data_IF_403873302898
#
_entry.id   IF_403873302898
#
_cell.length_a   1.000
_cell.length_b   1.000
_cell.length_c   1.000
_cell.angle_alpha   90.00
_cell.angle_beta   90.00
_cell.angle_gamma   90.00
#
_symmetry.space_group_name_H-M   'P 1'
#
loop_
_entity.id
_entity.type
_entity.pdbx_description
1 polymer ?
#
# COMPACT_ATOMS: atom_id res chain seq x y z
N UNK A 1 58.63 16.49 -4.82
CA UNK A 1 58.46 15.30 -3.89
C UNK A 1 57.32 15.62 -3.07
N UNK A 2 57.13 16.79 -2.61
CA UNK A 2 55.98 17.11 -1.42
C UNK A 2 54.34 17.55 -2.14
N UNK A 3 54.52 18.01 -3.04
CA UNK A 3 53.13 17.95 -3.81
C UNK A 3 52.63 16.68 -4.35
N UNK A 4 53.22 16.04 -4.81
CA UNK A 4 52.52 14.54 -5.45
C UNK A 4 51.82 13.69 -4.03
N UNK A 5 52.50 13.74 -2.99
CA UNK A 5 52.33 13.46 -1.92
C UNK A 5 50.82 13.93 -1.20
N UNK A 6 50.57 15.20 -1.37
CA UNK A 6 49.38 15.82 -1.09
C UNK A 6 47.98 15.99 -2.31
N UNK A 7 48.77 15.51 -3.55
CA UNK A 7 47.09 14.95 -4.55
C UNK A 7 46.80 14.10 -4.33
N UNK A 8 48.04 13.07 -3.52
CA UNK A 8 47.40 11.09 -3.23
C UNK A 8 46.80 11.38 -1.71
N UNK A 9 47.31 12.14 -1.19
CA UNK A 9 46.06 12.37 0.36
C UNK A 9 45.06 12.68 -0.48
N UNK A 10 44.65 13.50 -0.88
CA UNK A 10 43.74 14.64 -1.11
C UNK A 10 42.93 13.11 -2.05
N UNK A 11 43.25 12.10 -3.18
CA UNK A 11 42.45 11.29 -3.48
C UNK A 11 41.87 10.18 -2.50
N UNK A 12 42.85 10.56 -1.67
CA UNK A 12 42.55 9.13 -0.82
C UNK A 12 41.64 9.36 0.52
N UNK A 13 41.47 10.98 0.78
CA UNK A 13 40.33 11.17 1.80
C UNK A 13 39.07 11.21 0.88
N UNK A 14 39.36 11.70 -0.71
CA UNK A 14 37.77 11.33 -1.06
C UNK A 14 37.54 10.32 -1.41
N UNK A 15 37.98 8.98 -1.09
CA UNK A 15 37.86 7.46 -1.53
C UNK A 15 37.28 7.39 -0.12
N UNK A 16 37.39 7.74 0.81
CA UNK A 16 37.22 7.25 2.30
C UNK A 16 35.83 7.92 2.50
N UNK A 17 35.14 9.18 1.83
CA UNK A 17 33.95 9.57 2.41
C UNK A 17 32.88 8.25 2.17
N UNK A 18 32.40 7.84 3.10
CA UNK A 18 31.12 7.06 2.99
C UNK A 18 30.48 8.57 2.77
N UNK A 19 29.83 8.71 1.23
CA UNK A 19 28.43 9.22 0.36
C UNK A 19 27.46 7.99 1.61
N UNK A 20 27.37 8.94 2.47
CA UNK A 20 25.73 8.75 3.04
C UNK A 20 25.08 9.47 2.23
N UNK A 21 24.74 8.38 1.10
CA UNK A 21 23.98 8.63 0.25
C UNK A 21 22.70 8.49 1.05
N UNK A 22 22.03 9.01 2.27
CA UNK A 22 20.58 9.04 2.90
C UNK A 22 19.70 9.28 1.31
N UNK A 23 19.21 8.39 0.72
CA UNK A 23 18.76 8.42 -0.19
C UNK A 23 17.53 8.00 1.28
N UNK A 24 16.94 8.97 1.56
CA UNK A 24 15.21 9.06 2.23
C UNK A 24 14.58 8.93 0.78
N UNK A 25 14.45 7.63 0.71
CA UNK A 25 13.20 6.65 -0.55
C UNK A 25 12.17 7.44 -0.03
N UNK A 26 11.31 7.86 -1.11
CA UNK A 26 9.85 8.26 -0.45
C UNK A 26 9.47 7.16 0.39
N UNK A 27 8.53 7.43 1.93
CA UNK A 27 7.86 6.47 2.33
C UNK A 27 6.80 6.30 1.35
N UNK A 28 7.13 5.33 0.50
CA UNK A 28 5.91 5.32 -0.66
C UNK A 28 6.25 3.85 -1.45
N UNK A 29 5.66 2.95 -0.89
CA UNK A 29 5.65 1.52 -1.31
C UNK A 29 5.52 0.50 -0.10
N UNK A 30 4.60 0.53 1.11
CA UNK A 30 4.41 -0.50 1.68
C UNK A 30 3.90 -1.03 1.05
N UNK A 31 4.43 -2.63 0.31
CA UNK A 31 4.38 -3.87 -0.16
C UNK A 31 2.50 -3.99 0.40
N UNK A 32 1.87 -4.18 -0.65
CA UNK A 32 0.30 -4.39 -0.40
C UNK A 32 0.00 -5.27 0.73
N UNK A 33 -0.27 -4.92 2.18
CA UNK A 33 -0.44 -5.53 2.76
C UNK A 33 -1.78 -5.09 3.13
N UNK A 34 -2.68 -6.09 3.52
CA UNK A 34 -3.82 -5.45 4.06
C UNK A 34 -3.89 -4.97 5.57
N UNK A 35 -3.80 -3.96 5.54
CA UNK A 35 -3.53 -3.04 6.57
C UNK A 35 -5.27 -3.58 7.65
N UNK A 36 -4.72 -3.98 9.03
CA UNK A 36 -6.05 -3.91 9.91
C UNK A 36 -6.06 -3.11 10.67
N UNK A 37 -7.07 -2.49 10.29
CA UNK A 37 -8.03 -0.78 10.65
C UNK A 37 -7.96 -1.04 12.04
N UNK A 38 -9.16 -2.19 12.10
CA UNK A 38 -9.68 -2.53 13.62
C UNK A 38 -9.73 -3.88 14.21
N UNK A 39 -9.67 -4.47 15.31
CA UNK A 39 -10.27 -5.40 15.87
C UNK A 39 -10.62 -5.34 17.08
N UNK A 40 -11.80 -6.21 17.20
CA UNK A 40 -13.13 -6.08 18.51
C UNK A 40 -13.66 -7.50 19.25
N UNK A 41 -14.10 -7.45 20.07
CA UNK A 41 -14.41 -8.59 20.41
C UNK A 41 -16.31 -8.15 20.74
N UNK A 42 -17.04 -8.84 19.99
CA UNK A 42 -18.66 -8.62 20.54
C UNK A 42 -18.69 -10.16 21.03
N UNK A 43 -20.53 -9.54 21.86
CA UNK A 43 -20.97 -10.52 22.48
C UNK A 43 -22.41 -10.18 22.29
N UNK A 44 -23.06 -11.27 21.72
CA UNK A 44 -24.02 -11.33 21.16
C UNK A 44 -24.92 -12.61 22.03
N UNK A 45 -26.21 -12.46 22.81
CA UNK A 45 -27.14 -13.77 22.76
C UNK A 45 -27.43 -14.31 21.90
N UNK A 46 -27.65 -15.54 22.06
CA UNK A 46 -28.27 -16.63 21.14
C UNK A 46 -29.81 -16.42 21.02
N UNK A 47 -29.91 -16.31 19.62
CA UNK A 47 -31.53 -16.22 19.15
C UNK A 47 -31.02 -14.27 18.36
N UNK A 48 -30.49 -13.60 19.09
CA UNK A 48 -30.07 -12.47 18.34
C UNK A 48 -30.13 -11.93 17.34
N UNK A 49 -30.11 -10.73 16.60
CA UNK A 49 -29.58 -10.66 14.78
C UNK A 49 -28.10 -9.97 15.73
N UNK A 50 -26.88 -10.23 15.44
CA UNK A 50 -25.71 -9.45 15.07
C UNK A 50 -25.63 -9.07 14.04
N UNK A 51 -24.74 -7.29 14.28
CA UNK A 51 -24.89 -6.93 13.54
C UNK A 51 -22.95 -6.29 13.06
N UNK A 52 -21.86 -6.65 12.61
CA UNK A 52 -20.54 -6.68 12.47
C UNK A 52 -20.06 -5.41 11.53
N UNK A 53 -20.34 -4.07 11.94
CA UNK A 53 -20.41 -3.37 11.53
C UNK A 53 -18.71 -2.84 10.41
N UNK A 54 -19.14 -3.08 9.33
CA UNK A 54 -18.00 -2.87 8.29
C UNK A 54 -18.51 -1.59 7.17
N UNK A 55 -18.07 -0.63 7.82
CA UNK A 55 -18.18 1.00 6.94
C UNK A 55 -16.91 1.41 6.27
N UNK A 56 -16.89 2.54 5.38
CA UNK A 56 -15.61 2.76 4.81
C UNK A 56 -16.30 3.89 4.03
N UNK A 57 -16.32 4.92 3.92
CA UNK A 57 -16.38 6.40 3.01
C UNK A 57 -15.30 6.16 1.33
N UNK A 58 -13.97 5.54 1.72
CA UNK A 58 -13.37 5.29 0.39
C UNK A 58 -13.76 4.28 -0.28
N UNK A 59 -14.82 3.47 0.36
CA UNK A 59 -15.07 2.81 -0.90
C UNK A 59 -16.73 2.63 -1.09
N UNK A 60 -17.21 3.89 -1.19
CA UNK A 60 -18.56 4.71 -1.49
C UNK A 60 -18.24 4.54 -3.34
N UNK A 61 -19.15 3.76 -4.04
CA UNK A 61 -19.64 4.08 -5.00
C UNK A 61 -20.31 4.02 -6.16
N UNK A 62 -20.53 5.49 -6.94
CA UNK A 62 -21.81 5.65 -7.74
C UNK A 62 -21.14 5.19 -8.91
N UNK A 63 -22.59 5.18 -9.24
CA UNK A 63 -21.94 5.01 -11.43
C UNK A 63 -21.72 6.14 -12.05
N UNK A 64 -21.59 7.42 -11.16
CA UNK A 64 -21.72 8.93 -11.90
C UNK A 64 -20.13 8.61 -12.03
N UNK A 65 -19.40 8.60 -13.36
CA UNK A 65 -18.27 9.17 -13.90
C UNK A 65 -17.87 10.52 -13.88
N UNK A 66 -18.81 11.90 -13.39
CA UNK A 66 -17.77 12.85 -13.13
C UNK A 66 -17.89 13.23 -11.68
N UNK A 67 -17.78 12.77 -10.79
CA UNK A 67 -17.79 12.45 -9.62
C UNK A 67 -16.54 11.99 -9.03
N UNK A 68 -16.40 10.59 -9.61
CA UNK A 68 -15.54 9.67 -9.59
C UNK A 68 -14.35 10.04 -9.68
N UNK A 69 -13.92 10.75 -10.85
CA UNK A 69 -12.58 11.14 -11.75
C UNK A 69 -11.89 13.01 -11.05
N UNK A 70 -12.82 13.75 -10.27
CA UNK A 70 -12.62 14.64 -9.91
C UNK A 70 -11.10 14.64 -8.68
N UNK A 71 -10.21 15.41 -9.36
CA UNK A 71 -9.20 15.55 -8.94
C UNK A 71 -9.13 16.73 -9.20
N UNK A 72 -8.57 17.55 -8.48
CA UNK A 72 -7.64 18.99 -8.30
C UNK A 72 -6.41 19.66 -7.59
N UNK A 73 -5.94 20.40 -8.12
CA UNK A 73 -4.26 20.63 -8.18
C UNK A 73 -4.84 22.20 -7.64
N UNK A 74 -4.36 22.71 -6.43
CA UNK A 74 -4.44 24.13 -6.05
C UNK A 74 -2.72 24.42 -5.80
N UNK A 75 -2.30 25.91 -6.09
CA UNK A 75 -1.10 26.58 -5.26
C UNK A 75 -1.45 27.12 -4.46
N UNK A 76 -1.17 27.21 -3.27
CA UNK A 76 -1.61 28.56 -2.25
C UNK A 76 -0.17 29.44 -1.90
N UNK A 77 -0.36 30.26 -1.02
CA UNK A 77 1.08 31.21 -1.25
C UNK A 77 0.24 31.40 0.54
N UNK A 78 1.60 31.22 1.58
CA UNK A 78 1.54 31.85 2.91
C UNK A 78 3.19 32.69 2.99
N UNK A 79 2.54 34.07 3.42
CA UNK A 79 3.46 35.11 3.61
C UNK A 79 4.01 34.81 4.82
N UNK A 80 3.76 34.17 5.83
CA UNK A 80 4.14 34.30 7.15
C UNK A 80 4.06 32.50 7.49
N UNK A 81 4.57 32.31 8.35
CA UNK A 81 4.95 30.74 9.15
C UNK A 81 3.57 30.93 9.95
N UNK A 82 2.13 29.75 9.95
CA UNK A 82 1.20 29.76 10.78
C UNK A 82 0.00 30.70 10.07
N UNK A 83 0.37 31.44 9.07
CA UNK A 83 -1.20 31.99 8.69
C UNK A 83 -2.14 31.00 7.40
N UNK A 84 -3.12 31.23 7.81
CA UNK A 84 -3.97 30.79 6.29
C UNK A 84 -3.41 30.84 4.99
N UNK A 85 -3.03 29.89 4.52
CA UNK A 85 -2.32 30.26 3.04
C UNK A 85 -3.63 30.72 1.96
N UNK A 86 -2.97 31.79 1.25
CA UNK A 86 -4.56 32.55 0.20
C UNK A 86 -3.88 31.54 -0.56
N UNK A 87 -5.22 31.16 -1.50
CA UNK A 87 -5.19 30.41 -2.76
C UNK A 87 -4.95 31.29 -3.91
N UNK A 88 -4.27 30.66 -4.81
CA UNK A 88 -3.32 31.47 -6.20
C UNK A 88 -4.44 30.98 -7.57
N UNK A 89 -4.09 29.80 -7.48
CA UNK A 89 -4.75 29.15 -8.84
C UNK A 89 -5.01 28.16 -8.35
N UNK A 90 -6.22 26.70 -9.23
CA UNK A 90 -6.50 25.70 -8.76
C UNK A 90 -6.97 25.44 -10.34
N UNK A 91 -6.98 23.85 -10.65
CA UNK A 91 -7.17 23.17 -12.10
C UNK A 91 -7.70 21.92 -11.53
N UNK A 92 -8.85 21.82 -12.19
CA UNK A 92 -9.34 20.25 -12.28
C UNK A 92 -9.20 19.16 -12.99
N UNK A 93 -8.93 18.22 -13.59
CA UNK A 93 -8.63 16.93 -13.97
C UNK A 93 -9.36 17.51 -15.67
N UNK A 94 -10.38 18.16 -15.65
CA UNK A 94 -11.50 18.03 -16.76
C UNK A 94 -11.64 19.43 -16.70
N UNK A 95 -11.32 20.60 -16.44
CA UNK A 95 -11.04 22.10 -16.42
C UNK A 95 -10.45 22.80 -16.54
N UNK A 96 -10.23 23.74 -16.90
CA UNK A 96 -9.24 24.79 -16.80
C UNK A 96 -8.73 25.44 -15.63
N UNK A 97 -7.59 25.63 -15.50
CA UNK A 97 -6.97 26.76 -15.05
C UNK A 97 -8.02 27.72 -14.39
N UNK A 98 -8.01 28.35 -13.27
CA UNK A 98 -8.63 29.40 -12.30
C UNK A 98 -8.01 30.43 -11.54
N UNK A 99 -7.55 31.44 -11.62
CA UNK A 99 -6.52 32.50 -11.18
C UNK A 99 -7.35 33.41 -10.02
N UNK A 100 -7.45 33.16 -8.45
CA UNK A 100 -8.16 33.64 -7.86
C UNK A 100 -8.17 35.72 -8.20
N UNK A 101 -6.50 36.03 -8.21
CA UNK A 101 -6.55 37.10 -8.32
C UNK A 101 -6.45 37.55 -9.70
N UNK A 102 -6.85 39.26 -10.08
CA UNK A 102 -6.90 39.57 -11.58
C UNK A 102 -5.21 39.79 -11.97
N UNK A 103 -5.19 40.60 -10.78
CA UNK A 103 -3.86 40.64 -11.08
C UNK A 103 -2.85 39.89 -11.67
N UNK A 104 -2.92 38.42 -11.54
CA UNK A 104 -2.00 37.24 -11.56
C UNK A 104 -2.43 36.50 -12.51
N UNK A 105 -3.44 36.82 -13.53
CA UNK A 105 -4.38 36.75 -14.88
C UNK A 105 -3.35 36.75 -15.64
N UNK A 106 -2.55 35.48 -16.87
CA UNK A 106 -1.74 35.85 -17.60
C UNK A 106 -0.77 35.70 -16.54
N UNK A 107 -0.08 35.69 -15.79
CA UNK A 107 0.75 35.45 -14.70
C UNK A 107 1.42 34.42 -14.47
N UNK A 108 0.54 33.58 -13.52
CA UNK A 108 0.37 32.51 -13.16
C UNK A 108 -0.16 31.44 -13.70
N UNK A 109 0.62 30.10 -14.34
CA UNK A 109 0.55 29.41 -15.35
C UNK A 109 0.79 28.26 -14.79
N UNK A 110 -0.29 26.95 -14.85
CA UNK A 110 -0.17 25.55 -15.15
C UNK A 110 -0.11 24.97 -16.43
N UNK A 111 0.53 23.99 -16.37
CA UNK A 111 0.25 23.44 -17.29
C UNK A 111 -1.25 22.68 -17.76
N UNK A 112 -1.58 22.99 -19.16
CA UNK A 112 -2.58 22.23 -19.55
C UNK A 112 -2.97 20.54 -19.56
N UNK A 113 -1.57 20.18 -19.53
CA UNK A 113 -1.82 18.65 -19.74
C UNK A 113 -1.14 18.12 -18.08
N UNK A 114 -1.12 18.87 -17.47
CA UNK A 114 -0.88 18.70 -15.80
C UNK A 114 -1.29 17.16 -15.43
N UNK A 115 -2.80 16.91 -15.71
CA UNK A 115 -3.16 15.76 -15.19
C UNK A 115 -3.16 14.48 -16.49
N UNK A 116 -3.04 14.86 -17.72
CA UNK A 116 -1.69 13.75 -18.50
C UNK A 116 -0.19 13.45 -18.09
N UNK A 117 0.74 14.07 -17.43
CA UNK A 117 2.37 13.75 -17.64
C UNK A 117 2.17 13.96 -16.14
N UNK A 118 1.28 14.02 -14.99
CA UNK A 118 1.60 14.30 -13.70
C UNK A 118 2.65 15.72 -13.58
N UNK A 119 2.79 16.50 -14.20
CA UNK A 119 3.56 17.55 -14.19
C UNK A 119 2.56 19.12 -13.41
N UNK A 120 2.43 19.04 -12.50
CA UNK A 120 1.46 20.20 -11.51
C UNK A 120 2.21 21.61 -11.47
N UNK A 121 3.93 21.51 -11.62
CA UNK A 121 4.45 22.89 -11.52
C UNK A 121 3.70 24.02 -11.81
N UNK A 122 4.46 25.05 -11.13
CA UNK A 122 3.59 26.36 -10.91
C UNK A 122 5.13 27.11 -11.88
N UNK A 123 4.45 27.89 -12.90
CA UNK A 123 5.44 29.22 -13.46
C UNK A 123 4.65 30.50 -13.09
N UNK A 124 5.29 31.20 -12.58
CA UNK A 124 5.25 33.13 -12.36
C UNK A 124 6.39 33.51 -13.65
N UNK A 125 5.93 34.46 -14.07
CA UNK A 125 6.40 34.88 -15.59
C UNK A 125 7.18 36.02 -15.23
N UNK A 126 6.84 36.86 -14.02
CA UNK A 126 7.74 37.95 -13.58
C UNK A 126 7.48 38.19 -12.26
N UNK A 127 8.60 37.56 -11.61
CA UNK A 127 8.58 37.73 -10.08
C UNK A 127 8.78 38.63 -8.90
N UNK A 128 8.14 39.38 -8.28
CA UNK A 128 8.10 40.79 -7.35
C UNK A 128 8.19 40.38 -6.33
N UNK A 129 8.79 41.34 -5.68
CA UNK A 129 9.04 41.46 -3.83
C UNK A 129 7.95 40.63 -3.08
N UNK A 130 6.62 41.38 -3.39
CA UNK A 130 5.49 40.84 -2.87
C UNK A 130 4.75 39.56 -3.15
N UNK A 131 5.87 38.30 -4.06
CA UNK A 131 5.73 37.16 -4.52
C UNK A 131 6.21 36.54 -3.48
N UNK A 132 7.35 36.83 -2.23
CA UNK A 132 8.04 36.56 -1.46
C UNK A 132 7.51 35.43 -0.37
N UNK A 133 7.48 34.22 -0.16
CA UNK A 133 6.56 33.36 0.81
C UNK A 133 7.04 31.85 0.31
N UNK A 134 5.85 31.17 0.98
CA UNK A 134 5.97 29.73 1.32
C UNK A 134 4.80 29.12 0.18
N UNK A 135 4.99 28.79 -0.75
CA UNK A 135 4.19 27.98 -1.67
C UNK A 135 3.72 26.62 -1.71
N UNK A 136 2.78 26.38 -1.76
CA UNK A 136 2.45 24.80 -1.38
C UNK A 136 1.20 24.08 -2.82
N UNK A 137 2.21 23.43 -3.18
CA UNK A 137 1.63 22.39 -4.44
C UNK A 137 0.54 21.36 -3.57
N UNK A 138 -0.56 21.47 -4.04
CA UNK A 138 -1.58 20.56 -3.45
C UNK A 138 -2.71 19.59 -4.19
N UNK A 139 -2.47 18.51 -3.91
CA UNK A 139 -3.08 17.81 -4.88
C UNK A 139 -4.27 16.67 -4.44
N UNK A 140 -5.37 17.19 -4.75
CA UNK A 140 -6.11 16.06 -3.65
C UNK A 140 -7.15 15.48 -4.83
N UNK A 141 -7.26 13.93 -4.35
CA UNK A 141 -8.39 13.10 -5.40
C UNK A 141 -9.36 13.19 -4.47
N UNK A 142 -10.73 13.77 -4.75
CA UNK A 142 -11.79 13.33 -4.33
C UNK A 142 -12.58 12.23 -3.52
N UNK A 143 -12.38 11.07 -4.64
CA UNK A 143 -12.91 9.83 -4.15
C UNK A 143 -11.89 9.10 -4.14
N UNK A 144 -10.47 9.15 -4.51
CA UNK A 144 -9.91 8.05 -3.09
C UNK A 144 -9.25 8.71 -1.80
N UNK A 145 -9.85 10.08 -1.69
CA UNK A 145 -10.11 10.82 -0.31
C UNK A 145 -8.23 10.74 -0.50
N UNK A 146 -7.44 10.88 -1.03
CA UNK A 146 -6.09 11.46 -0.99
C UNK A 146 -5.85 12.66 -0.61
N UNK A 147 -4.55 13.03 -0.46
CA UNK A 147 -3.93 14.41 -0.31
C UNK A 147 -2.62 14.22 -0.09
N UNK A 148 -2.10 15.18 -1.01
CA UNK A 148 -0.20 15.54 -1.41
C UNK A 148 -0.17 16.69 -1.12
N UNK A 149 1.15 17.01 -0.72
CA UNK A 149 1.16 18.37 -0.77
C UNK A 149 2.80 18.50 -0.53
N UNK A 150 3.55 19.91 -1.27
CA UNK A 150 4.25 20.08 -1.32
C UNK A 150 4.86 21.37 -0.90
N UNK A 151 5.48 21.88 -0.36
CA UNK A 151 6.00 23.26 -0.29
C UNK A 151 7.48 23.46 -0.38
N UNK A 152 7.50 24.80 -1.24
CA UNK A 152 8.51 25.33 -2.19
C UNK A 152 8.70 27.17 -1.39
N UNK A 153 9.85 27.47 -0.96
CA UNK A 153 10.15 28.65 -0.11
C UNK A 153 10.62 29.69 -1.47
N UNK A 154 9.89 30.72 -2.29
CA UNK A 154 10.80 31.67 -3.11
C UNK A 154 11.15 32.76 -2.25
N UNK A 155 12.03 33.04 -2.37
CA UNK A 155 12.85 34.24 -1.82
C UNK A 155 13.28 35.20 -3.43
N UNK A 156 13.30 36.49 -2.68
CA UNK A 156 13.18 37.54 -4.25
C UNK A 156 14.88 38.45 -3.88
N UNK A 157 15.49 38.35 -5.07
CA UNK A 157 16.81 39.21 -4.93
C UNK A 157 16.78 40.16 -6.05
N UNK A 158 17.40 41.63 -5.85
CA UNK A 158 17.79 41.99 -6.63
C UNK A 158 18.87 42.20 -7.67
N UNK A 159 19.85 41.25 -7.05
CA UNK A 159 21.32 40.46 -7.76
C UNK A 159 21.18 39.22 -8.48
N UNK A 160 20.94 39.26 -9.63
CA UNK A 160 20.97 37.95 -10.53
C UNK A 160 22.04 37.06 -10.17
N UNK A 161 23.17 37.33 -9.54
CA UNK A 161 23.97 36.26 -9.25
C UNK A 161 23.91 36.23 -7.96
N UNK A 162 22.49 36.16 -7.47
CA UNK A 162 22.77 35.25 -6.13
C UNK A 162 21.43 34.13 -6.61
N UNK A 163 20.57 34.17 -7.92
CA UNK A 163 19.90 33.33 -7.95
C UNK A 163 20.60 31.89 -7.89
N UNK A 164 19.69 31.14 -7.14
CA UNK A 164 19.90 29.47 -7.33
C UNK A 164 18.45 28.91 -6.70
N UNK A 165 19.00 27.64 -6.83
CA UNK A 165 18.15 26.98 -6.38
C UNK A 165 18.46 26.04 -5.23
N UNK A 166 18.45 25.67 -3.76
CA UNK A 166 18.42 24.40 -2.85
C UNK A 166 17.66 24.21 -1.59
N UNK A 167 17.99 22.81 -1.11
CA UNK A 167 17.54 22.34 -0.17
C UNK A 167 17.65 22.94 1.37
N UNK A 168 16.44 23.33 2.03
CA UNK A 168 16.90 24.24 3.47
C UNK A 168 16.81 22.97 4.60
N UNK A 169 16.33 21.85 3.77
CA UNK A 169 16.59 20.43 5.05
C UNK A 169 15.15 19.70 5.04
N UNK A 170 14.28 20.72 4.62
CA UNK A 170 12.70 20.37 4.51
C UNK A 170 11.89 20.64 3.39
N UNK A 171 12.33 21.61 2.92
CA UNK A 171 11.55 22.05 0.99
C UNK A 171 12.65 22.76 0.19
N UNK A 172 12.20 23.07 -0.79
CA UNK A 172 13.16 23.67 -1.88
C UNK A 172 12.75 25.11 -1.55
N UNK A 173 14.10 25.65 -1.34
CA UNK A 173 14.42 27.13 -1.62
C UNK A 173 14.78 27.95 -3.28
N UNK A 174 13.80 28.60 -3.73
CA UNK A 174 14.31 28.83 -4.87
C UNK A 174 14.80 30.58 -4.45
N UNK A 175 15.68 30.61 -4.88
CA UNK A 175 15.98 32.31 -4.99
C UNK A 175 16.19 32.95 -6.44
N UNK A 176 14.79 33.71 -6.32
CA UNK A 176 14.81 34.67 -8.23
C UNK A 176 15.09 35.92 -8.22
N UNK A 177 15.97 36.51 -9.41
CA UNK A 177 15.95 37.74 -9.52
C UNK A 177 14.29 38.18 -9.52
N UNK A 178 13.82 39.75 -9.30
CA UNK A 178 12.82 40.77 -9.57
C UNK A 178 12.85 40.47 -10.90
N UNK A 179 11.78 40.21 -11.61
CA UNK A 179 11.46 40.30 -12.80
C UNK A 179 11.59 38.96 -14.16
N UNK A 180 12.71 37.92 -12.83
CA UNK A 180 12.68 36.82 -14.05
C UNK A 180 11.41 36.04 -13.56
N UNK A 181 11.72 34.81 -14.48
CA UNK A 181 10.12 33.39 -14.79
C UNK A 181 10.77 32.91 -13.09
N UNK A 182 9.86 32.39 -12.73
CA UNK A 182 10.05 31.47 -11.71
C UNK A 182 9.14 30.22 -11.84
N UNK A 183 9.96 28.82 -11.85
CA UNK A 183 9.41 27.95 -12.03
C UNK A 183 9.56 26.51 -11.03
N UNK A 184 8.40 26.78 -9.77
CA UNK A 184 8.00 25.97 -8.83
C UNK A 184 7.64 24.68 -9.44
N UNK A 185 8.82 23.43 -9.58
CA UNK A 185 8.78 22.22 -9.47
C UNK A 185 8.04 21.52 -8.86
N UNK A 186 6.54 20.92 -9.08
CA UNK A 186 5.57 20.01 -8.55
C UNK A 186 5.50 18.90 -9.69
N UNK A 187 5.80 17.62 -9.52
CA UNK A 187 5.45 16.28 -10.25
C UNK A 187 5.36 15.46 -9.40
N UNK A 188 4.36 14.79 -9.68
CA UNK A 188 3.60 13.43 -9.15
C UNK A 188 3.37 12.37 -10.36
N UNK A 189 3.74 11.26 -10.86
CA UNK A 189 3.24 10.33 -11.78
C UNK A 189 2.65 9.11 -11.45
N UNK A 190 2.59 9.27 -10.49
CA UNK A 190 1.77 8.05 -10.03
C UNK A 190 -0.18 8.00 -11.04
N UNK A 191 -0.11 6.44 -10.95
CA UNK A 191 -1.77 6.37 -12.17
C UNK A 191 -2.57 6.67 -11.94
N UNK A 192 -2.77 7.36 -10.21
CA UNK A 192 -3.82 7.92 -9.58
C UNK A 192 -3.33 9.42 -9.85
N UNK A 193 -2.86 10.19 -10.08
CA UNK A 193 -2.89 11.31 -10.28
C UNK A 193 -2.75 11.78 -12.25
N UNK A 194 -2.98 10.52 -12.76
CA UNK A 194 -2.48 10.98 -14.30
C UNK A 194 -4.12 10.06 -14.77
N UNK A 195 -3.96 10.37 -16.21
CA UNK A 195 -5.42 10.04 -16.71
C UNK A 195 -5.07 9.16 -17.27
N UNK A 196 -4.25 7.97 -17.34
CA UNK A 196 -3.51 6.81 -18.00
C UNK A 196 -4.40 5.78 -17.85
N UNK A 197 -5.24 5.60 -17.03
CA UNK A 197 -5.59 4.02 -16.16
C UNK A 197 -7.27 4.13 -16.56
N UNK A 198 -7.88 2.91 -17.23
CA UNK A 198 -9.46 2.95 -16.67
C UNK A 198 -9.39 2.83 -15.66
N UNK A 199 -10.58 3.31 -14.59
CA UNK A 199 -10.68 3.15 -13.45
C UNK A 199 -12.39 1.70 -13.13
N UNK A 200 -12.13 1.12 -14.50
CA UNK A 200 -12.86 -0.06 -14.47
C UNK A 200 -12.21 -1.22 -13.41
N UNK A 201 -10.88 -1.15 -12.36
CA UNK A 201 -10.97 -2.14 -11.92
C UNK A 201 -12.07 -2.00 -10.64
N UNK A 202 -11.61 -3.50 -10.31
CA UNK A 202 -13.17 -4.01 -9.45
C UNK A 202 -12.73 -3.77 -8.01
N UNK A 203 -13.69 -2.76 -7.22
CA UNK A 203 -13.80 -2.81 -5.84
C UNK A 203 -14.43 -4.03 -5.54
N UNK A 204 -13.94 -4.97 -4.62
CA UNK A 204 -14.18 -5.71 -3.84
C UNK A 204 -14.31 -6.00 -2.08
N UNK A 205 -15.57 -6.35 -1.86
CA UNK A 205 -15.43 -5.99 -0.35
C UNK A 205 -15.58 -7.81 -0.18
N UNK A 206 -15.21 -8.56 0.92
CA UNK A 206 -14.95 -9.72 1.41
C UNK A 206 -15.10 -10.10 2.79
N UNK A 207 -16.16 -11.38 2.63
CA UNK A 207 -15.97 -11.20 4.60
C UNK A 207 -15.44 -13.15 4.65
N UNK A 208 -14.29 -12.87 5.28
CA UNK A 208 -13.84 -14.41 6.30
C UNK A 208 -14.13 -14.98 7.41
N UNK A 209 -14.42 -15.63 7.37
CA UNK A 209 -14.97 -16.64 8.80
C UNK A 209 -13.70 -17.71 8.85
N UNK A 210 -12.79 -17.50 10.41
CA UNK A 210 -12.22 -18.55 10.89
C UNK A 210 -12.90 -18.98 12.09
N UNK A 211 -12.82 -20.56 12.04
CA UNK A 211 -13.38 -21.27 12.86
C UNK A 211 -12.41 -20.95 14.41
N UNK A 212 -12.74 -21.23 15.67
CA UNK A 212 -11.79 -21.42 16.67
C UNK A 212 -10.58 -22.43 16.68
N UNK A 213 -9.28 -21.85 16.75
CA UNK A 213 -8.28 -23.00 16.57
C UNK A 213 -7.44 -23.08 14.55
N UNK A 214 -8.44 -22.70 13.70
CA UNK A 214 -7.58 -22.16 12.36
C UNK A 214 -7.03 -20.98 12.67
N UNK A 215 -5.76 -21.52 12.19
CA UNK A 215 -4.86 -20.33 11.41
C UNK A 215 -5.55 -19.58 10.56
N UNK A 216 -5.13 -18.21 10.99
CA UNK A 216 -4.90 -16.98 9.80
C UNK A 216 -5.11 -17.27 8.50
N UNK A 217 -3.85 -17.71 7.53
CA UNK A 217 -4.29 -18.21 6.15
C UNK A 217 -5.14 -19.12 5.67
N UNK A 218 -5.99 -19.83 6.60
CA UNK A 218 -6.77 -20.85 6.37
C UNK A 218 -8.28 -20.27 6.54
N UNK A 219 -8.67 -19.02 6.74
CA UNK A 219 -9.87 -18.29 6.82
C UNK A 219 -10.81 -18.91 5.75
N UNK A 220 -11.96 -19.59 5.65
CA UNK A 220 -13.10 -19.03 4.71
C UNK A 220 -13.71 -18.93 4.57
N UNK A 221 -13.55 -18.33 3.20
CA UNK A 221 -14.51 -16.82 2.49
C UNK A 221 -16.01 -17.45 2.75
N UNK A 222 -16.67 -16.27 3.14
CA UNK A 222 -17.98 -16.24 3.60
C UNK A 222 -19.20 -16.03 2.84
N UNK A 223 -18.45 -14.28 1.71
CA UNK A 223 -19.02 -13.66 0.72
C UNK A 223 -17.94 -12.82 0.55
N UNK A 224 -18.17 -13.04 -0.83
CA UNK A 224 -17.92 -12.09 -1.81
C UNK A 224 -18.67 -10.42 -2.42
N UNK A 225 -18.59 -9.11 -2.10
CA UNK A 225 -20.03 -8.29 -2.93
C UNK A 225 -18.76 -7.67 -3.98
N UNK A 226 -19.29 -7.24 -5.19
CA UNK A 226 -18.29 -6.81 -6.19
C UNK A 226 -19.28 -5.05 -6.37
N UNK A 227 -18.91 -4.28 -6.38
CA UNK A 227 -19.44 -3.10 -7.47
C UNK A 227 -20.40 -3.43 -8.34
N UNK A 228 -19.61 -4.14 -8.93
CA UNK A 228 -20.84 -5.03 -10.35
C UNK A 228 -22.05 -4.97 -9.91
N UNK A 229 -22.35 -4.88 -8.84
CA UNK A 229 -23.52 -5.66 -8.29
C UNK A 229 -23.64 -7.29 -7.90
N UNK A 230 -22.74 -8.20 -8.52
CA UNK A 230 -22.51 -9.66 -8.03
C UNK A 230 -22.68 -9.86 -6.85
N UNK A 231 -22.70 -10.50 -6.53
CA UNK A 231 -22.33 -11.27 -4.63
C UNK A 231 -22.30 -12.71 -5.29
N UNK A 232 -21.55 -13.22 -4.41
CA UNK A 232 -21.14 -14.56 -4.17
C UNK A 232 -21.21 -15.27 -2.87
N UNK A 233 -21.99 -16.11 -2.36
CA UNK A 233 -22.07 -16.91 -1.08
C UNK A 233 -21.44 -18.08 -1.11
N UNK A 234 -20.46 -18.10 0.35
CA UNK A 234 -19.37 -19.21 0.22
C UNK A 234 -19.98 -20.41 1.68
N UNK A 235 -19.48 -20.95 1.79
CA UNK A 235 -19.62 -21.84 3.34
C UNK A 235 -20.95 -22.41 3.27
N UNK A 236 -21.16 -23.73 4.50
CA UNK A 236 -22.40 -23.96 4.56
C UNK A 236 -23.68 -23.14 4.41
N UNK A 237 -25.12 -24.37 4.24
CA UNK A 237 -26.21 -23.70 3.77
C UNK A 237 -26.81 -23.08 5.06
N UNK A 238 -26.59 -23.58 5.70
CA UNK A 238 -27.12 -23.34 7.68
C UNK A 238 -26.73 -21.88 7.82
N UNK A 239 -25.29 -21.43 7.56
CA UNK A 239 -25.16 -19.88 8.01
C UNK A 239 -25.41 -18.73 6.50
N UNK A 240 -25.61 -19.73 5.40
CA UNK A 240 -25.40 -18.79 4.09
C UNK A 240 -26.91 -18.13 3.90
N UNK A 241 -28.19 -18.93 4.84
CA UNK A 241 -29.59 -18.40 4.75
C UNK A 241 -29.35 -17.25 5.46
N UNK A 242 -28.73 -17.38 6.54
CA UNK A 242 -28.64 -16.10 7.83
C UNK A 242 -28.04 -15.16 7.66
N UNK A 243 -27.30 -14.81 6.80
CA UNK A 243 -26.64 -14.00 6.88
C UNK A 243 -26.52 -13.04 5.45
N UNK A 244 -26.47 -11.77 5.77
CA UNK A 244 -26.89 -10.80 4.32
C UNK A 244 -25.88 -9.09 4.53
N UNK A 245 -25.96 -8.67 3.61
CA UNK A 245 -25.70 -7.35 3.66
C UNK A 245 -26.65 -6.79 2.67
N UNK A 246 -26.52 -5.15 2.89
CA UNK A 246 -27.50 -4.36 2.35
C UNK A 246 -26.74 -4.32 1.28
N UNK A 247 -28.48 -4.28 0.12
CA UNK A 247 -28.61 -4.36 -1.26
C UNK A 247 -27.60 -3.59 -1.91
N UNK A 248 -27.46 -1.96 -1.04
CA UNK A 248 -26.98 -0.70 -1.64
C UNK A 248 -25.55 -0.38 -0.88
N UNK A 249 -24.50 -1.46 -0.72
CA UNK A 249 -23.78 -1.52 0.26
C UNK A 249 -22.75 -0.33 -0.30
N UNK A 250 -22.43 -0.52 -1.54
CA UNK A 250 -21.48 0.87 -2.20
C UNK A 250 -22.10 2.14 -2.30
N UNK A 251 -23.25 1.78 -2.56
CA UNK A 251 -23.99 3.44 -2.55
C UNK A 251 -23.67 4.23 -1.25
N UNK A 252 -23.53 3.35 0.17
CA UNK A 252 -23.34 4.27 1.16
C UNK A 252 -21.59 3.81 1.98
N UNK A 253 -21.25 3.15 1.44
CA UNK A 253 -19.52 2.47 1.59
C UNK A 253 -20.24 1.64 3.19
N UNK A 254 -21.46 0.88 3.05
CA UNK A 254 -22.20 0.27 4.52
C UNK A 254 -22.11 -1.40 3.91
N UNK A 255 -20.97 -2.08 4.19
CA UNK A 255 -21.16 -3.66 3.87
C UNK A 255 -21.35 -4.28 5.53
N UNK A 256 -21.66 -3.81 6.38
CA UNK A 256 -21.70 -4.11 7.47
C UNK A 256 -22.71 -6.04 7.36
N UNK A 257 -21.64 -6.86 8.31
CA UNK A 257 -22.30 -8.09 7.85
C UNK A 257 -23.51 -8.44 8.89
N UNK A 258 -24.80 -8.90 8.61
CA UNK A 258 -26.10 -9.30 9.14
C UNK A 258 -25.75 -11.07 9.65
N UNK A 259 -26.14 -11.27 10.96
CA UNK A 259 -26.45 -12.91 11.25
C UNK A 259 -27.44 -12.48 12.25
N UNK A 260 -28.57 -13.22 11.21
CA UNK A 260 -29.89 -13.60 11.86
C UNK A 260 -30.01 -14.60 13.03
N UNK A 261 -30.45 -15.15 13.88
CA UNK A 261 -31.18 -15.81 14.63
C UNK A 261 -29.21 -16.35 15.19
N UNK A 262 -28.74 -15.95 16.00
CA UNK A 262 -27.37 -16.27 16.32
C UNK A 262 -27.96 -17.50 17.14
N UNK A 263 -26.89 -18.58 16.71
CA UNK A 263 -26.70 -20.42 17.36
C UNK A 263 -24.65 -20.01 17.80
N UNK A 264 -25.00 -20.80 18.60
CA UNK A 264 -23.85 -21.15 19.44
C UNK A 264 -22.34 -21.56 18.42
N UNK A 265 -22.87 -22.23 17.33
CA UNK A 265 -21.96 -22.66 15.98
C UNK A 265 -21.43 -21.32 15.77
N UNK A 266 -22.02 -19.92 15.45
CA UNK A 266 -21.52 -18.99 15.11
C UNK A 266 -20.51 -18.36 15.22
N UNK A 267 -20.14 -18.94 16.61
CA UNK A 267 -18.44 -18.18 16.95
C UNK A 267 -17.62 -18.33 16.18
N UNK A 268 -16.69 -17.52 16.65
CA UNK A 268 -15.55 -17.48 15.78
C UNK A 268 -14.99 -16.16 15.46
N UNK A 269 -14.25 -16.02 14.42
CA UNK A 269 -13.28 -14.45 13.73
C UNK A 269 -13.92 -14.26 12.61
N UNK A 270 -14.58 -13.25 12.56
CA UNK A 270 -15.01 -12.87 10.89
C UNK A 270 -14.32 -11.78 10.81
N UNK A 271 -13.76 -11.60 9.35
CA UNK A 271 -12.44 -10.56 9.06
C UNK A 271 -13.93 -9.99 7.53
N UNK A 272 -13.82 -8.27 7.50
CA UNK A 272 -14.13 -7.96 6.77
C UNK A 272 -12.93 -7.40 6.11
N UNK A 273 -12.54 -7.57 4.27
CA UNK A 273 -11.95 -6.95 3.75
C UNK A 273 -12.46 -6.00 2.94
N UNK A 274 -11.81 -5.03 2.82
CA UNK A 274 -12.63 -3.91 1.19
C UNK A 274 -10.82 -3.84 0.76
N UNK A 275 -11.17 -4.11 -0.20
CA UNK A 275 -10.02 -3.81 -1.74
C UNK A 275 -10.57 -2.95 -3.05
N UNK A 276 -10.03 -1.56 -2.47
CA UNK A 276 -9.76 -0.63 -3.95
C UNK A 276 -8.71 -1.02 -4.93
N UNK A 277 -9.08 -1.46 -5.60
CA UNK A 277 -7.94 -2.06 -6.90
C UNK A 277 -6.97 -0.33 -7.57
N UNK A 278 -8.23 0.37 -7.90
CA UNK A 278 -7.81 1.94 -8.05
C UNK A 278 -7.11 2.88 -7.22
N UNK A 279 -7.44 2.83 -6.23
CA UNK A 279 -6.93 3.75 -4.67
C UNK A 279 -6.25 2.95 -4.03
N UNK A 280 -5.82 1.80 -4.43
CA UNK A 280 -4.49 1.53 -3.63
C UNK A 280 -5.03 1.01 -2.47
N UNK A 281 -6.19 1.05 -1.70
CA UNK A 281 -7.04 0.82 -0.53
C UNK A 281 -6.89 -0.60 -0.14
N UNK A 282 -6.44 -1.34 0.96
CA UNK A 282 -6.44 -2.24 1.47
C UNK A 282 -6.97 -2.49 2.91
N UNK A 283 -8.34 -2.55 3.70
CA UNK A 283 -8.70 -2.16 4.65
C UNK A 283 -9.19 -3.88 5.11
N UNK A 284 -8.83 -4.03 6.25
CA UNK A 284 -8.79 -5.12 7.16
C UNK A 284 -10.11 -4.80 8.53
N UNK A 285 -11.33 -5.47 8.94
CA UNK A 285 -11.42 -5.30 10.05
C UNK A 285 -11.99 -6.40 11.22
N UNK A 286 -11.87 -6.79 12.07
CA UNK A 286 -11.71 -8.22 12.74
C UNK A 286 -13.05 -7.87 13.63
N UNK A 287 -13.40 -9.60 14.06
CA UNK A 287 -14.63 -9.29 15.17
C UNK A 287 -14.51 -10.68 15.59
N UNK A 288 -13.96 -10.71 16.82
CA UNK A 288 -14.36 -12.12 17.90
C UNK A 288 -15.60 -11.99 18.26
N UNK A 289 -16.19 -13.35 17.72
CA UNK A 289 -17.70 -12.86 17.53
C UNK A 289 -17.97 -13.92 18.81
N UNK A 290 -18.75 -14.00 20.24
CA UNK A 290 -18.76 -14.59 21.11
C UNK A 290 -20.65 -15.24 21.64
N UNK A 291 -20.94 -15.87 21.39
CA UNK A 291 -22.63 -16.70 21.47
C UNK A 291 -22.50 -16.51 22.77
N UNK A 292 -23.33 -15.73 23.84
CA UNK A 292 -23.86 -15.83 25.27
C UNK A 292 -25.05 -16.62 24.89
N UNK A 293 -25.27 -17.47 26.29
CA UNK A 293 -26.34 -17.98 26.53
C UNK A 293 -27.63 -17.05 26.71
N UNK A 294 -28.66 -17.38 26.32
CA UNK A 294 -29.97 -16.44 26.57
C UNK A 294 -30.47 -16.30 27.73
N UNK A 295 -30.39 -14.77 28.35
CA UNK A 295 -30.41 -14.94 29.72
C UNK A 295 -31.78 -14.88 29.94
N UNK A 296 -32.10 -16.02 30.85
CA UNK A 296 -33.68 -16.47 31.42
C UNK A 296 -33.61 -15.26 32.50
N UNK A 297 -34.38 -14.22 31.80
CA UNK A 297 -34.81 -13.53 33.04
C UNK A 297 -36.23 -14.22 33.77
N UNK A 298 -35.66 -14.63 34.93
CA UNK A 298 -36.33 -15.08 35.37
C UNK A 298 -38.17 -15.02 35.56
N UNK A 299 -39.22 -15.71 35.75
CA UNK A 299 -40.82 -14.52 35.28
C UNK A 299 -40.63 -13.97 37.12
N UNK A 300 -40.94 -12.37 36.62
CA UNK A 300 -40.97 -11.91 38.38
C UNK A 300 -42.29 -12.86 39.05
N UNK A 301 -41.54 -12.82 40.28
CA UNK A 301 -42.30 -13.65 41.51
C UNK A 301 -43.72 -12.93 41.49
N UNK A 302 -44.83 -13.13 40.96
CA UNK A 302 -46.25 -13.14 41.24
C UNK A 302 -46.35 -12.15 42.42
N UNK A 303 -46.42 -11.30 42.95
CA UNK A 303 -47.14 -10.11 44.11
C UNK A 303 -48.24 -11.28 44.38
N UNK A 304 -47.80 -11.46 46.12
CA UNK A 304 -48.90 -12.45 46.84
C UNK A 304 -50.22 -11.31 46.91
N UNK A 305 -51.16 -11.98 46.11
CA UNK A 305 -52.59 -11.52 46.93
C UNK A 305 -52.88 -11.98 47.75
N UNK A 306 -53.56 -11.08 48.77
CA UNK A 306 -54.00 -11.41 50.30
C UNK A 306 -55.04 -12.12 50.07
N UNK A 307 -54.50 -13.22 51.08
CA UNK A 307 -55.57 -14.47 51.10
C UNK A 307 -55.08 -15.39 52.12
N UNK A 308 -56.00 -15.38 53.42
CA UNK A 308 -55.97 -15.96 54.73
C UNK A 308 -55.89 -17.37 54.64
N UNK A 309 -54.88 -18.19 55.59
CA UNK A 309 -55.49 -20.05 55.74
C UNK A 309 -54.32 -20.55 56.37
N UNK A 310 -54.74 -20.68 57.88
CA UNK A 310 -53.77 -21.69 58.54
C UNK A 310 -53.38 -22.75 58.16
N UNK A 311 -52.10 -23.31 58.64
CA UNK A 311 -51.61 -23.94 60.13
C UNK A 311 -49.99 -24.23 59.85
N UNK A 312 -49.26 -24.37 61.24
CA UNK A 312 -48.42 -25.38 61.31
C UNK A 312 -46.75 -25.09 61.22
N UNK A 313 -45.91 -24.84 62.04
CA UNK A 313 -45.01 -25.58 62.65
C UNK A 313 -43.80 -25.22 62.12
N UNK A 314 -42.72 -25.45 63.11
CA UNK A 314 -41.63 -24.51 63.04
C UNK A 314 -39.88 -25.05 62.10
N UNK A 315 -38.99 -24.09 62.25
CA UNK A 315 -38.01 -24.48 61.11
C UNK A 315 -36.82 -25.19 62.52
N UNK A 316 -35.65 -25.62 61.74
CA UNK A 316 -34.82 -24.95 62.26
C UNK A 316 -33.55 -24.06 61.20
N UNK A 317 -32.65 -23.54 61.81
CA UNK A 317 -31.55 -22.11 61.48
C UNK A 317 -30.34 -23.08 60.70
N UNK A 318 -29.94 -22.19 60.10
CA UNK A 318 -29.06 -21.77 58.95
C UNK A 318 -27.37 -21.92 59.74
N UNK A 319 -26.96 -22.97 59.96
CA UNK A 319 -25.26 -22.63 60.22
C UNK A 319 -24.61 -24.64 59.27
N UNK A 320 -23.60 -24.17 59.21
CA UNK A 320 -22.18 -25.03 58.70
C UNK A 320 -22.75 -26.04 57.58
N UNK A 321 -22.09 -25.33 56.02
CA UNK A 321 -20.85 -26.27 55.81
C UNK A 321 -20.74 -25.00 54.87
N UNK A 322 -19.47 -24.24 54.84
CA UNK A 322 -18.76 -23.71 54.26
C UNK A 322 -17.26 -24.56 54.61
N UNK A 323 -16.71 -25.32 53.17
CA UNK A 323 -15.33 -25.37 53.11
C UNK A 323 -15.01 -26.36 52.35
N UNK A 324 -15.21 -26.54 51.28
CA UNK A 324 -14.40 -26.95 49.71
C UNK A 324 -14.93 -27.39 48.52
N UNK A 325 -14.42 -26.51 47.52
CA UNK A 325 -12.98 -26.38 47.17
C UNK A 325 -12.95 -24.90 45.85
N UNK A 326 -12.71 -23.89 46.44
CA UNK A 326 -11.92 -22.83 45.78
C UNK A 326 -10.56 -23.42 44.99
N UNK A 327 -11.08 -23.22 43.67
CA UNK A 327 -9.82 -23.91 42.53
C UNK A 327 -9.37 -22.69 42.18
N UNK A 328 -8.60 -22.27 42.95
CA UNK A 328 -7.33 -21.34 42.68
C UNK A 328 -6.40 -21.52 41.04
N UNK A 329 -6.93 -21.11 40.42
CA UNK A 329 -6.23 -21.19 38.93
C UNK A 329 -5.04 -19.52 38.89
N UNK A 330 -4.36 -20.05 39.39
CA UNK A 330 -2.83 -19.09 38.91
C UNK A 330 -2.79 -19.44 37.61
N UNK A 331 -3.09 -18.01 36.67
CA UNK A 331 -2.59 -17.88 35.74
C UNK A 331 -1.06 -17.59 36.08
N UNK A 332 -0.36 -18.64 35.25
CA UNK A 332 1.15 -18.62 35.25
C UNK A 332 1.57 -17.66 34.05
N UNK A 333 1.13 -16.40 33.89
CA UNK A 333 2.01 -15.85 32.53
C UNK A 333 3.29 -16.48 32.01
N UNK A 334 3.10 -17.87 31.05
CA UNK A 334 4.17 -17.87 30.64
C UNK A 334 4.57 -16.20 29.84
N UNK A 335 5.86 -15.82 29.31
CA UNK A 335 5.85 -15.00 28.79
C UNK A 335 6.71 -15.76 27.15
N UNK A 336 5.93 -15.21 26.77
CA UNK A 336 5.38 -15.57 25.01
C UNK A 336 6.39 -14.45 24.80
N UNK A 337 7.89 -15.05 24.75
CA UNK A 337 9.02 -14.06 23.69
C UNK A 337 9.76 -14.27 22.96
N UNK A 338 9.69 -15.92 22.93
CA UNK A 338 10.36 -16.82 22.14
C UNK A 338 11.56 -16.18 20.53
N UNK A 339 9.90 -15.62 20.27
CA UNK A 339 10.37 -14.77 18.81
C UNK A 339 11.32 -13.85 18.59
N UNK A 340 11.61 -12.93 19.75
CA UNK A 340 12.34 -12.01 19.48
C UNK A 340 14.02 -12.49 20.10
N UNK A 341 13.68 -13.39 20.66
CA UNK A 341 15.05 -14.06 21.40
C UNK A 341 15.99 -14.95 19.72
N UNK A 342 15.10 -15.44 18.86
CA UNK A 342 15.73 -16.13 18.46
C UNK A 342 16.10 -15.56 16.91
N UNK A 343 15.24 -14.09 16.61
CA UNK A 343 15.53 -13.14 16.10
C UNK A 343 16.96 -12.63 16.51
N UNK A 344 16.89 -12.32 17.84
CA UNK A 344 18.06 -11.40 17.67
C UNK A 344 19.06 -12.48 17.94
N UNK A 345 19.31 -13.77 18.31
CA UNK A 345 19.99 -14.78 17.94
C UNK A 345 20.85 -14.88 16.85
N UNK A 346 19.26 -14.81 15.47
CA UNK A 346 20.16 -14.80 14.21
C UNK A 346 20.77 -13.61 13.90
N UNK A 347 20.27 -13.04 13.98
CA UNK A 347 21.22 -11.18 14.12
C UNK A 347 22.51 -11.28 14.73
N UNK A 348 22.72 -12.07 15.85
CA UNK A 348 24.13 -12.06 16.64
C UNK A 348 24.87 -13.31 15.67
N UNK A 349 23.99 -14.16 15.22
CA UNK A 349 24.71 -15.53 14.42
C UNK A 349 25.49 -14.65 13.27
N UNK A 350 24.60 -13.73 12.33
CA UNK A 350 24.36 -13.40 11.21
C UNK A 350 25.95 -12.50 11.20
N UNK A 351 26.08 -11.73 12.06
CA UNK A 351 27.01 -10.86 12.41
C UNK A 351 28.14 -11.13 12.71
N UNK A 352 28.58 -12.65 13.16
CA UNK A 352 29.52 -13.23 14.02
C UNK A 352 29.82 -13.98 12.82
N UNK A 353 29.11 -14.34 11.90
CA UNK A 353 29.25 -14.86 10.64
C UNK A 353 29.96 -14.04 9.51
N UNK A 354 29.60 -13.02 9.03
CA UNK A 354 30.11 -11.64 8.42
C UNK A 354 31.70 -11.60 8.78
N UNK A 355 31.63 -11.62 10.65
CA UNK A 355 33.05 -11.20 10.91
C UNK A 355 34.53 -12.04 10.46
N UNK A 356 33.51 -13.48 10.69
CA UNK A 356 34.73 -14.14 10.34
C UNK A 356 35.15 -14.46 8.92
N UNK A 357 34.06 -14.12 8.26
CA UNK A 357 34.53 -14.01 6.59
C UNK A 357 35.11 -12.81 6.04
N UNK A 358 35.21 -11.66 7.06
CA UNK A 358 35.76 -10.62 6.69
C UNK A 358 37.35 -11.61 7.50
N UNK A 359 37.50 -11.82 8.26
CA UNK A 359 38.97 -12.63 8.87
C UNK A 359 39.34 -13.28 8.11
N UNK A 360 38.79 -14.11 7.10
CA UNK A 360 39.19 -14.77 6.49
C UNK A 360 39.66 -14.41 5.16
N UNK A 361 38.84 -12.99 4.42
CA UNK A 361 39.56 -12.33 4.02
C UNK A 361 40.78 -11.81 3.79
N UNK A 362 41.01 -10.96 5.30
CA UNK A 362 41.96 -10.76 6.04
C UNK A 362 43.44 -11.41 5.78
N UNK A 363 43.12 -12.89 6.36
CA UNK A 363 44.05 -13.68 6.34
C UNK A 363 44.50 -14.20 4.94
N UNK A 364 43.56 -13.95 4.31
CA UNK A 364 43.80 -14.65 2.55
C UNK A 364 44.66 -13.37 2.19
N UNK A 365 44.23 -12.17 2.48
CA UNK A 365 45.28 -11.08 1.38
C UNK A 365 46.40 -10.57 2.05
N UNK A 366 46.77 -10.93 3.51
CA UNK A 366 47.65 -11.43 4.11
C UNK A 366 49.00 -12.43 3.76
N UNK A 367 48.16 -13.72 3.86
CA UNK A 367 49.12 -14.82 3.10
C UNK A 367 49.41 -14.41 1.47
N UNK A 368 48.56 -13.54 0.55
CA UNK A 368 48.78 -13.03 -0.67
C UNK A 368 50.26 -12.28 -0.67
N UNK A 369 49.79 -11.50 0.46
CA UNK A 369 51.06 -10.21 0.63
C UNK A 369 52.12 -10.73 1.34
N UNK A 370 52.64 -12.08 1.76
CA UNK A 370 53.61 -12.44 2.58
C UNK A 370 54.50 -13.87 1.97
N UNK A 371 53.80 -14.34 0.57
CA UNK A 371 54.16 -14.93 -0.60
C UNK A 371 54.86 -14.63 -1.86
N UNK A 372 55.07 -13.28 -2.03
CA UNK A 372 55.43 -12.84 -2.78
C UNK A 372 57.32 -12.27 -2.91
N UNK A 373 57.75 -12.57 -1.80
CA UNK A 373 59.38 -12.27 -2.03
C UNK A 373 60.01 -13.60 -1.82
N UNK A 374 60.73 -14.27 -2.57
CA UNK A 374 61.64 -15.05 -3.05
C UNK A 374 62.10 -15.35 -4.54
N UNK A 375 63.27 -14.15 -4.51
CA UNK A 375 63.97 -14.66 -5.88
C UNK A 375 63.67 -14.55 -7.57
N UNK A 376 63.69 -13.83 -8.27
CA UNK A 376 64.33 -14.52 -9.70
C UNK A 376 65.95 -12.99 -10.13
N UNK A 377 66.86 -13.76 -9.90
CA UNK A 377 67.91 -13.34 -10.41
C UNK A 377 68.64 -14.46 -11.79
N UNK A 378 69.20 -13.49 -12.25
CA UNK A 378 69.87 -14.19 -13.62
C UNK A 378 69.03 -15.12 -14.84
N UNK A 379 69.25 -14.99 -16.10
CA UNK A 379 69.19 -14.97 -17.50
C UNK A 379 70.50 -16.49 -17.40
N UNK A 380 70.31 -16.92 -18.07
CA UNK A 380 71.16 -18.20 -18.32
C UNK A 380 70.70 -19.32 -19.12
N UNK A 381 70.48 -19.20 -20.53
CA UNK A 381 70.69 -20.14 -21.84
C UNK A 381 71.11 -21.59 -21.39
N UNK A 382 70.31 -22.37 -22.87
CA UNK A 382 71.06 -23.25 -23.48
C UNK A 382 70.30 -24.79 -22.38
N UNK A 383 69.89 -26.15 -23.21
CA UNK A 383 70.34 -26.40 -24.16
C UNK A 383 69.62 -28.49 -24.05
N UNK A 384 68.66 -28.95 -25.22
CA UNK A 384 68.72 -30.09 -25.25
C UNK A 384 68.20 -30.76 -24.26
N UNK A 385 66.96 -32.16 -24.26
CA UNK A 385 67.18 -33.38 -25.01
C UNK A 385 66.94 -34.31 -24.46
N UNK A 386 65.56 -35.01 -24.50
CA UNK A 386 65.56 -36.30 -23.99
C UNK A 386 65.70 -36.89 -23.09
N UNK A 387 65.36 -38.36 -21.92
CA UNK A 387 64.63 -39.23 -22.21
C UNK A 387 63.39 -39.68 -21.43
N UNK A 388 62.12 -40.18 -21.84
CA UNK A 388 61.69 -41.46 -21.42
C UNK A 388 61.18 -41.79 -20.94
N UNK A 389 60.33 -42.84 -20.53
CA UNK A 389 59.78 -44.05 -20.29
C UNK A 389 57.97 -44.30 -19.64
N UNK A 390 57.01 -44.40 -20.83
CA UNK A 390 56.52 -45.83 -20.93
C UNK A 390 56.10 -46.36 -19.25
N UNK A 391 54.63 -46.83 -19.73
CA UNK A 391 54.32 -47.47 -19.24
C UNK A 391 52.53 -47.51 -19.13
N UNK A 392 51.31 -47.94 -19.68
CA UNK A 392 50.14 -49.00 -19.72
C UNK A 392 49.17 -48.95 -18.30
N UNK A 393 48.24 -49.35 -18.59
CA UNK A 393 46.95 -48.92 -19.89
C UNK A 393 45.94 -49.48 -18.88
N UNK A 394 44.96 -49.04 -18.71
CA UNK A 394 43.25 -50.01 -19.21
C UNK A 394 42.91 -50.62 -17.96
N UNK A 395 41.93 -50.19 -17.85
CA UNK A 395 40.62 -50.90 -17.58
C UNK A 395 39.55 -50.57 -17.17
N UNK A 396 38.37 -50.56 -18.18
CA UNK A 396 37.26 -50.19 -18.64
C UNK A 396 36.06 -51.20 -18.09
N UNK A 397 34.93 -50.63 -17.55
CA UNK A 397 33.43 -51.06 -17.82
C UNK A 397 32.74 -51.20 -16.48
N UNK A 398 31.58 -50.34 -16.46
CA UNK A 398 30.40 -50.17 -17.31
C UNK A 398 29.24 -49.63 -16.43
N UNK A 399 28.28 -48.57 -16.80
CA UNK A 399 27.23 -49.11 -17.18
C UNK A 399 26.54 -47.68 -17.50
N UNK A 400 25.15 -47.98 -18.00
CA UNK A 400 24.51 -47.37 -19.55
C UNK A 400 24.62 -45.15 -19.46
N UNK A 401 24.14 -44.90 -20.72
CA UNK A 401 23.80 -43.40 -20.52
C UNK A 401 22.36 -43.11 -20.28
N UNK A 402 21.79 -42.19 -19.59
CA UNK A 402 20.67 -42.23 -19.74
C UNK A 402 19.93 -41.68 -20.95
N UNK A 403 19.02 -41.47 -21.61
CA UNK A 403 18.74 -40.68 -23.06
C UNK A 403 18.24 -39.70 -22.70
N UNK A 404 19.16 -38.86 -23.46
CA UNK A 404 18.07 -37.15 -23.84
C UNK A 404 17.61 -37.22 -25.03
N UNK A 405 16.16 -37.48 -25.11
CA UNK A 405 15.18 -37.08 -26.43
C UNK A 405 14.85 -35.48 -26.41
N UNK A 406 15.49 -34.87 -27.09
CA UNK A 406 14.64 -33.55 -27.32
C UNK A 406 13.23 -34.12 -27.87
N UNK A 407 12.57 -33.06 -26.91
CA UNK A 407 10.76 -32.99 -27.91
C UNK A 407 10.33 -31.26 -27.07
N UNK A 408 10.68 -30.49 -28.42
CA UNK A 408 10.13 -29.66 -29.62
C UNK A 408 9.30 -29.09 -28.11
N UNK A 409 9.69 -28.12 -28.17
CA UNK A 409 8.63 -26.49 -27.39
C UNK A 409 7.80 -26.01 -28.89
N UNK A 410 6.60 -26.95 -28.84
CA UNK A 410 5.46 -25.68 -29.71
C UNK A 410 4.36 -24.99 -28.58
N UNK A 411 4.53 -24.11 -29.33
CA UNK A 411 3.07 -23.05 -29.35
C UNK A 411 1.89 -23.07 -27.80
N UNK A 412 1.98 -21.40 -27.30
CA UNK A 412 0.65 -20.70 -27.56
C UNK A 412 1.29 -19.45 -26.93
N UNK A 413 1.81 -19.01 -27.90
CA UNK A 413 1.61 -17.50 -28.21
C UNK A 413 0.74 -16.79 -28.85
N UNK A 414 -0.68 -16.76 -28.58
CA UNK A 414 -1.62 -16.14 -29.52
C UNK A 414 -2.69 -14.80 -29.25
N UNK A 415 -1.63 -14.15 -28.62
CA UNK A 415 -2.01 -12.59 -28.21
C UNK A 415 -1.65 -11.57 -29.33
N UNK A 416 -0.47 -11.63 -30.23
CA UNK A 416 -0.41 -11.21 -31.51
C UNK A 416 -1.14 -11.47 -32.82
N UNK A 417 -1.54 -12.43 -32.94
CA UNK A 417 -2.64 -12.87 -34.34
C UNK A 417 -3.55 -11.62 -35.09
N UNK A 418 -4.60 -11.92 -33.65
CA UNK A 418 -5.82 -10.65 -33.82
C UNK A 418 -5.15 -9.48 -34.54
N UNK A 419 -4.56 -8.64 -34.17
CA UNK A 419 -3.85 -7.61 -34.41
C UNK A 419 -3.53 -7.26 -36.09
N UNK A 420 -3.61 -8.32 -36.54
CA UNK A 420 -2.73 -8.15 -38.00
C UNK A 420 -4.03 -8.50 -39.05
N UNK A 421 -5.16 -9.72 -38.38
CA UNK A 421 -6.61 -9.11 -39.76
C UNK A 421 -7.58 -8.52 -39.02
N UNK A 422 -7.53 -7.20 -38.48
CA UNK A 422 -8.11 -6.14 -38.35
C UNK A 422 -7.33 -4.34 -39.36
N UNK A 423 -6.48 -5.22 -40.00
CA UNK A 423 -5.93 -4.19 -40.81
C UNK A 423 -5.85 -4.61 -41.98
N UNK A 424 -6.69 -5.16 -42.84
CA UNK A 424 -6.51 -5.86 -44.26
C UNK A 424 -7.93 -5.95 -44.71
N UNK A 425 -9.27 -5.57 -44.60
CA UNK A 425 -10.13 -5.14 -45.74
C UNK A 425 -10.61 -4.33 -45.86
N UNK A 426 -11.21 -3.64 -47.15
CA UNK A 426 -11.47 -2.29 -47.59
C UNK A 426 -13.02 -2.29 -47.39
N UNK A 427 -12.70 -0.87 -47.06
CA UNK A 427 -13.84 0.03 -47.11
C UNK A 427 -15.55 -0.25 -48.07
N UNK A 428 -16.88 -0.57 -47.25
CA UNK A 428 -17.52 -0.25 -48.27
C UNK A 428 -18.14 1.49 -48.23
N UNK A 429 -18.47 1.70 -49.20
CA UNK A 429 -18.96 3.02 -49.86
C UNK A 429 -19.85 3.48 -49.44
N UNK A 430 -20.11 5.10 -48.67
CA UNK A 430 -20.71 5.99 -49.34
C UNK A 430 -22.52 5.97 -48.70
N UNK A 431 -22.06 7.09 -48.38
CA UNK A 431 -23.71 7.63 -48.41
C UNK A 431 -25.27 7.26 -47.47
N UNK A 432 -25.33 8.33 -46.15
CA UNK A 432 -26.56 8.47 -45.86
C UNK A 432 -26.88 9.72 -45.31
N UNK A 433 -27.63 10.63 -45.29
CA UNK A 433 -27.59 12.22 -45.48
C UNK A 433 -28.93 12.50 -44.36
N UNK A 434 -28.79 12.49 -43.46
CA UNK A 434 -29.92 12.77 -41.94
C UNK A 434 -29.42 14.45 -41.90
N UNK A 435 -29.74 14.99 -43.10
CA UNK A 435 -30.40 16.50 -42.35
C UNK A 435 -31.69 16.90 -43.58
N UNK A 436 -32.80 16.45 -43.07
CA UNK A 436 -33.95 16.46 -43.72
C UNK A 436 -35.35 16.10 -43.10
N UNK A 437 -35.23 16.55 -41.51
CA UNK A 437 -36.69 15.97 -41.16
C UNK A 437 -37.04 17.00 -40.02
N UNK A 438 -36.90 18.64 -39.74
CA UNK A 438 -36.88 18.94 -38.98
C UNK A 438 -37.56 20.49 -39.56
N UNK A 439 -38.02 20.32 -40.71
CA UNK A 439 -38.74 21.75 -40.72
C UNK A 439 -39.93 21.29 -41.77
N UNK A 440 -40.98 20.96 -41.54
CA UNK A 440 -42.73 21.19 -41.28
C UNK A 440 -43.63 20.54 -40.29
N UNK A 441 -44.18 21.69 -39.79
CA UNK A 441 -45.37 21.75 -39.38
C UNK A 441 -45.31 22.47 -38.04
N UNK A 442 -45.61 24.02 -37.91
CA UNK A 442 -46.65 24.74 -37.54
C UNK A 442 -47.45 25.79 -38.63
N UNK A 443 -48.29 25.28 -38.91
CA UNK A 443 -48.57 26.69 -39.08
C UNK A 443 -50.22 25.92 -39.78
N UNK A 444 -51.19 26.32 -39.48
CA UNK A 444 -52.38 26.20 -39.35
C UNK A 444 -53.32 26.54 -38.09
#
# INVERSE_FOLDING_TARGET
>A
MELLSCVLLWKLVLLQSPAFILSSGPAGTAAASSSVVSESVVKWPAGTQAVLNCQSPRMVWTQDRLHDRQRVIHWDLSGVPGSQGRRLVDMYSAGEQRVYEPRDNGRLLLSPSAFQDGNFSLLIRAVEEGDEGVYTCNLHHHYCHLYESLAVRLEVTDDPLLARAYWDGEKEVMVVARGMPALMTCVNREHLWTDRHLEEAQQVVHWDRQLPGVPHDRADRLLDLYASGERRAYGPSFLRDRVAVKADAFARGDFSLRIDALEQADEGIYSCHLHHHYCGLHERRVYHLQVTEPTFEPPAPASPGNGSGHNSAPGPDPTLVSRSRGHSVINVIVPENHSHFFQQLGYVLATLLLFILLLITVVLATRHRGGCEASDKKAGKSKGKDVNMMEFAVATRDQAPYRTEDIQLDYKNNILKERAELAHSPLPAKNVDLDKEFRKEYCK
#
